data_IF_718693921008
#
_entry.id   IF_718693921008
#
_cell.length_a   1.000
_cell.length_b   1.000
_cell.length_c   1.000
_cell.angle_alpha   90.00
_cell.angle_beta   90.00
_cell.angle_gamma   90.00
#
_symmetry.space_group_name_H-M   'P 1'
#
loop_
_entity.id
_entity.type
_entity.pdbx_description
1 polymer ?
#
# COMPACT_ATOMS: atom_id res chain seq x y z
N UNK A 1 56.09 -17.94 58.77
CA UNK A 1 56.61 -17.65 57.84
C UNK A 1 56.28 -19.23 57.77
N UNK A 2 56.21 -20.24 56.85
CA UNK A 2 56.13 -20.08 55.14
C UNK A 2 54.68 -20.79 54.70
N UNK A 3 54.00 -20.28 54.00
CA UNK A 3 53.44 -20.79 52.74
C UNK A 3 53.61 -21.43 51.92
N UNK A 4 52.89 -22.79 51.34
CA UNK A 4 52.54 -23.34 50.12
C UNK A 4 51.26 -23.23 49.86
N UNK A 5 50.87 -22.09 49.08
CA UNK A 5 49.94 -22.22 48.14
C UNK A 5 50.12 -22.62 46.93
N UNK A 6 49.64 -23.77 46.49
CA UNK A 6 49.24 -24.53 45.44
C UNK A 6 48.92 -24.01 44.33
N UNK A 7 49.58 -22.91 43.74
CA UNK A 7 48.95 -22.38 42.01
C UNK A 7 48.72 -23.20 40.74
N UNK A 8 47.65 -23.50 40.74
CA UNK A 8 46.89 -24.58 39.95
C UNK A 8 46.78 -23.39 38.62
N UNK A 9 48.44 -23.62 37.76
CA UNK A 9 48.15 -22.88 36.40
C UNK A 9 46.84 -23.26 35.57
N UNK A 10 45.97 -22.24 35.31
CA UNK A 10 44.87 -22.83 34.38
C UNK A 10 45.56 -22.58 33.11
N UNK A 11 45.70 -23.07 32.08
CA UNK A 11 45.99 -23.20 31.36
C UNK A 11 44.70 -22.08 29.84
N UNK A 12 45.24 -20.92 29.51
CA UNK A 12 43.84 -20.60 28.99
C UNK A 12 43.33 -21.25 27.52
N UNK A 13 42.18 -21.65 28.07
CA UNK A 13 41.44 -22.38 27.39
C UNK A 13 40.75 -21.65 26.29
N UNK A 14 41.93 -22.14 25.26
CA UNK A 14 41.74 -21.36 23.41
C UNK A 14 40.28 -21.37 23.25
N UNK A 15 39.38 -20.18 23.80
CA UNK A 15 37.78 -20.48 23.01
C UNK A 15 38.23 -20.29 21.30
N UNK A 16 37.64 -21.32 20.71
CA UNK A 16 37.54 -21.22 19.76
C UNK A 16 36.89 -20.60 19.36
N UNK A 17 37.03 -18.96 18.28
CA UNK A 17 36.33 -18.24 17.87
C UNK A 17 35.69 -18.99 16.39
N UNK A 18 34.70 -19.65 16.49
CA UNK A 18 33.61 -20.42 15.57
C UNK A 18 34.03 -19.71 14.51
N UNK A 19 34.81 -19.58 13.16
CA UNK A 19 34.79 -18.95 12.04
C UNK A 19 33.41 -18.86 11.57
N UNK A 20 32.51 -17.78 11.56
CA UNK A 20 31.11 -17.09 10.78
C UNK A 20 31.49 -17.11 9.20
N UNK A 21 31.52 -18.27 8.97
CA UNK A 21 31.41 -18.10 7.10
C UNK A 21 30.41 -17.36 6.61
N UNK A 22 30.94 -16.95 6.22
CA UNK A 22 30.38 -15.22 5.31
C UNK A 22 30.45 -15.31 3.88
N UNK A 23 29.09 -15.02 3.01
CA UNK A 23 29.03 -15.20 1.72
C UNK A 23 29.02 -14.14 1.32
N UNK A 24 29.85 -13.99 -0.13
CA UNK A 24 29.98 -12.90 -0.78
C UNK A 24 28.75 -12.57 -1.81
N UNK A 25 27.66 -11.37 -1.14
CA UNK A 25 26.34 -11.44 -2.14
C UNK A 25 26.85 -10.26 -3.11
N UNK A 26 26.79 -10.82 -4.56
CA UNK A 26 27.25 -9.57 -5.90
C UNK A 26 25.70 -8.79 -6.14
N UNK A 27 25.47 -7.83 -6.14
CA UNK A 27 24.41 -6.75 -6.38
C UNK A 27 24.77 -6.54 -8.18
N UNK A 28 23.40 -6.39 -8.95
CA UNK A 28 24.03 -5.72 -10.30
C UNK A 28 24.64 -4.52 -10.13
N UNK A 29 25.47 -4.17 -10.87
CA UNK A 29 26.08 -2.75 -10.96
C UNK A 29 27.56 -3.08 -10.24
N UNK A 30 27.73 -4.08 -9.99
CA UNK A 30 28.96 -4.02 -8.69
C UNK A 30 29.25 -3.90 -7.86
N UNK A 31 28.73 -3.95 -7.40
CA UNK A 31 28.49 -3.72 -5.20
C UNK A 31 28.57 -5.21 -4.90
N UNK A 32 29.26 -5.61 -3.81
CA UNK A 32 29.58 -6.82 -3.28
C UNK A 32 29.49 -6.56 -1.92
N UNK A 33 28.74 -7.37 -1.11
CA UNK A 33 28.75 -6.99 0.12
C UNK A 33 29.26 -8.55 1.15
N UNK A 34 29.86 -8.44 2.08
CA UNK A 34 30.23 -10.03 2.62
C UNK A 34 29.09 -9.92 4.07
N UNK A 35 27.85 -11.49 3.73
CA UNK A 35 26.88 -11.14 4.87
C UNK A 35 27.30 -12.68 5.56
N UNK A 36 27.33 -12.50 7.09
CA UNK A 36 27.30 -14.25 7.82
C UNK A 36 26.58 -15.06 7.27
N UNK A 37 26.24 -15.67 7.19
CA UNK A 37 25.73 -17.32 6.46
C UNK A 37 24.47 -17.42 7.29
N UNK A 38 25.09 -17.23 9.06
CA UNK A 38 24.12 -17.63 10.09
C UNK A 38 22.41 -16.16 9.69
N UNK A 39 23.72 -14.98 9.26
CA UNK A 39 22.29 -14.18 8.96
C UNK A 39 21.79 -14.24 7.73
N UNK A 40 22.15 -14.75 6.83
CA UNK A 40 21.09 -14.99 5.45
C UNK A 40 20.09 -15.82 5.81
N UNK A 41 20.40 -16.98 6.85
CA UNK A 41 18.89 -17.77 7.58
C UNK A 41 18.04 -17.25 7.84
N UNK A 42 17.77 -15.80 8.14
CA UNK A 42 16.64 -14.96 8.78
C UNK A 42 16.53 -14.41 7.05
N UNK A 43 16.73 -14.84 6.16
CA UNK A 43 15.67 -14.65 4.96
C UNK A 43 15.15 -15.55 4.22
N UNK A 44 13.70 -15.19 4.15
CA UNK A 44 13.07 -16.69 3.06
C UNK A 44 13.77 -16.77 1.88
N UNK A 45 13.73 -15.78 1.24
CA UNK A 45 15.03 -16.15 -0.31
C UNK A 45 15.95 -17.12 -0.51
N UNK A 46 16.74 -16.49 0.90
CA UNK A 46 18.03 -17.50 1.15
C UNK A 46 17.43 -18.67 1.58
N UNK A 47 17.00 -19.00 2.76
CA UNK A 47 16.74 -20.33 3.23
C UNK A 47 15.94 -21.13 2.21
N UNK A 48 15.37 -20.58 1.04
CA UNK A 48 14.86 -21.31 -0.06
C UNK A 48 15.97 -21.56 -0.77
N UNK A 49 17.07 -21.07 -0.79
CA UNK A 49 17.94 -21.74 -1.78
C UNK A 49 18.44 -23.27 -1.95
N UNK A 50 18.76 -24.26 -2.64
CA UNK A 50 19.22 -25.19 -2.34
C UNK A 50 20.73 -25.70 -1.50
N UNK A 51 21.54 -24.12 -2.21
CA UNK A 51 22.96 -24.61 -0.93
C UNK A 51 22.50 -24.13 0.48
N UNK A 52 21.88 -23.66 0.95
CA UNK A 52 21.28 -23.17 2.68
C UNK A 52 20.38 -24.59 2.86
N UNK A 53 19.81 -25.36 2.01
CA UNK A 53 18.76 -26.51 3.11
C UNK A 53 19.51 -27.58 2.89
N UNK A 54 20.82 -27.88 1.69
CA UNK A 54 21.80 -28.81 1.91
C UNK A 54 22.20 -28.78 3.05
N UNK A 55 22.45 -28.36 4.05
CA UNK A 55 23.17 -28.58 5.07
C UNK A 55 22.64 -29.42 5.89
N UNK A 56 21.12 -29.56 6.10
CA UNK A 56 20.85 -31.05 6.43
C UNK A 56 21.00 -32.66 6.20
N UNK A 57 21.38 -32.74 4.76
CA UNK A 57 22.10 -33.71 4.41
C UNK A 57 23.34 -33.87 4.57
N UNK A 58 24.23 -33.17 5.31
CA UNK A 58 25.85 -33.39 5.71
C UNK A 58 26.76 -33.18 3.94
N UNK A 59 26.81 -32.55 3.07
CA UNK A 59 27.12 -32.02 2.05
C UNK A 59 27.38 -30.85 2.34
N UNK A 60 29.06 -30.89 2.38
CA UNK A 60 29.32 -29.41 2.66
C UNK A 60 29.91 -28.79 1.26
N UNK A 61 28.45 -27.99 0.82
CA UNK A 61 28.28 -27.20 0.19
C UNK A 61 28.60 -25.99 0.34
N UNK A 62 29.77 -25.26 0.54
CA UNK A 62 30.22 -23.69 0.97
C UNK A 62 30.04 -23.27 0.05
N UNK A 63 28.74 -22.42 -0.49
CA UNK A 63 28.81 -21.47 -1.07
C UNK A 63 29.45 -20.33 -0.61
N UNK A 64 30.37 -19.88 -1.20
CA UNK A 64 31.47 -18.71 -1.30
C UNK A 64 31.01 -17.10 -1.63
N UNK A 65 30.26 -17.33 -2.78
CA UNK A 65 29.46 -16.45 -3.35
C UNK A 65 27.84 -16.66 -4.11
N UNK A 66 27.07 -15.30 -4.04
CA UNK A 66 26.10 -15.80 -4.61
C UNK A 66 25.02 -14.11 -4.98
N UNK A 67 24.99 -14.36 -6.53
CA UNK A 67 24.39 -13.65 -7.35
C UNK A 67 22.88 -13.35 -7.33
N UNK A 68 22.41 -11.96 -6.85
CA UNK A 68 21.19 -11.61 -6.83
C UNK A 68 20.88 -10.49 -7.49
N UNK A 69 19.30 -10.65 -8.26
CA UNK A 69 18.90 -9.10 -8.96
C UNK A 69 17.71 -8.44 -8.34
N UNK A 70 17.91 -7.95 -7.40
CA UNK A 70 16.76 -6.84 -7.09
C UNK A 70 16.00 -5.60 -6.98
N UNK A 71 14.93 -5.61 -6.88
CA UNK A 71 13.99 -4.33 -7.75
C UNK A 71 14.92 -3.22 -7.49
N UNK A 72 15.72 -3.01 -6.02
CA UNK A 72 16.45 -1.83 -5.75
C UNK A 72 17.71 -2.01 -5.58
N UNK A 73 19.11 -2.02 -5.89
CA UNK A 73 20.33 -2.66 -5.38
C UNK A 73 21.03 -1.81 -4.36
N UNK A 74 20.19 -0.46 -4.19
CA UNK A 74 20.45 0.39 -2.91
C UNK A 74 20.06 -0.01 -2.11
N UNK A 75 18.48 -0.15 -1.97
CA UNK A 75 17.48 -0.56 -0.43
C UNK A 75 17.95 -1.98 0.27
N UNK A 76 18.96 -2.59 -1.20
CA UNK A 76 19.17 -4.08 -0.65
C UNK A 76 20.27 -4.43 0.27
N UNK A 77 20.90 -3.68 0.28
CA UNK A 77 22.03 -3.26 1.19
C UNK A 77 21.89 -2.96 2.56
N UNK A 78 20.89 -2.06 2.26
CA UNK A 78 20.42 -1.93 4.13
C UNK A 78 19.65 -3.16 4.67
N UNK A 79 18.70 -3.53 3.84
CA UNK A 79 18.29 -4.98 3.64
C UNK A 79 19.56 -6.17 4.68
N UNK A 80 20.33 -6.42 4.18
CA UNK A 80 21.49 -7.38 3.78
C UNK A 80 22.07 -6.83 5.43
N UNK A 81 22.19 -5.47 5.40
CA UNK A 81 22.99 -5.26 6.70
C UNK A 81 21.64 -5.35 8.07
N UNK A 82 20.45 -4.98 7.90
CA UNK A 82 19.88 -5.34 8.78
C UNK A 82 19.68 -6.75 8.86
N UNK A 83 19.76 -7.96 8.28
CA UNK A 83 19.71 -9.27 8.92
C UNK A 83 21.09 -9.98 9.44
N UNK A 84 22.04 -9.01 9.01
CA UNK A 84 23.57 -8.90 9.75
C UNK A 84 23.84 -8.26 11.18
N UNK A 85 22.25 -7.44 11.64
CA UNK A 85 22.21 -7.14 12.87
C UNK A 85 22.25 -6.05 13.45
N UNK A 86 22.18 -5.18 11.88
CA UNK A 86 22.67 -3.42 11.90
C UNK A 86 21.34 -2.81 12.00
N UNK A 87 20.77 -1.68 12.90
CA UNK A 87 19.95 -0.74 12.61
C UNK A 87 19.07 -0.71 11.59
N UNK A 88 18.10 -0.36 10.80
CA UNK A 88 17.75 0.08 9.59
C UNK A 88 17.51 1.60 10.36
N UNK A 89 18.34 2.51 9.19
CA UNK A 89 18.08 4.04 9.32
C UNK A 89 16.72 4.57 9.52
N UNK A 90 15.88 5.80 10.14
CA UNK A 90 14.42 6.10 9.77
C UNK A 90 14.43 6.51 8.31
N UNK A 91 15.36 7.25 7.44
CA UNK A 91 14.95 7.37 6.48
C UNK A 91 14.60 6.31 5.20
N UNK A 92 14.84 5.41 5.29
CA UNK A 92 14.18 4.11 4.78
C UNK A 92 12.58 3.63 5.01
N UNK A 93 12.28 4.09 5.99
CA UNK A 93 10.61 4.38 6.18
C UNK A 93 9.96 5.48 5.67
N UNK A 94 11.16 6.54 4.79
CA UNK A 94 9.80 7.86 4.58
C UNK A 94 9.86 7.68 2.83
N UNK A 95 9.01 8.35 2.45
CA UNK A 95 8.78 8.91 1.15
C UNK A 95 8.66 8.10 0.11
N UNK A 96 10.00 8.23 -1.09
CA UNK A 96 10.24 7.50 -2.04
C UNK A 96 10.83 5.74 -1.69
N UNK A 97 11.67 6.43 -0.54
CA UNK A 97 12.58 5.27 0.02
C UNK A 97 11.00 3.61 0.60
N UNK A 98 10.56 4.12 0.89
CA UNK A 98 9.50 2.90 1.97
C UNK A 98 8.95 1.93 0.66
N UNK A 99 8.22 2.77 -0.71
CA UNK A 99 8.88 1.50 -1.52
C UNK A 99 9.64 0.59 -2.09
N UNK A 100 10.39 1.02 -2.69
CA UNK A 100 11.79 0.60 -2.07
C UNK A 100 12.03 -0.83 -1.55
N UNK A 101 11.81 0.04 0.02
CA UNK A 101 12.24 -1.01 1.15
C UNK A 101 11.09 -1.88 1.44
N UNK A 102 9.80 -2.00 0.89
CA UNK A 102 8.87 -3.05 0.84
C UNK A 102 9.61 -3.87 -0.37
N UNK A 103 9.75 -3.47 -1.96
CA UNK A 103 9.86 -4.62 -2.56
C UNK A 103 11.34 -5.47 -1.86
N UNK A 104 11.97 -4.67 -1.54
CA UNK A 104 13.52 -5.57 -1.17
C UNK A 104 12.91 -6.28 -0.27
N UNK A 105 12.60 -5.98 0.53
CA UNK A 105 11.94 -7.03 1.91
C UNK A 105 10.85 -8.15 1.33
N UNK A 106 10.18 -7.93 0.08
CA UNK A 106 9.49 -9.21 0.11
C UNK A 106 9.87 -10.02 -1.01
N UNK A 107 11.16 -9.08 -1.80
CA UNK A 107 11.75 -10.10 -2.37
C UNK A 107 12.40 -10.75 -1.90
N UNK A 108 13.35 -10.16 -1.07
CA UNK A 108 14.42 -10.94 0.36
C UNK A 108 13.65 -11.86 1.02
N UNK A 109 12.16 -11.61 1.11
CA UNK A 109 11.26 -12.61 2.15
C UNK A 109 11.44 -12.05 3.69
N UNK A 110 11.69 -11.20 4.03
CA UNK A 110 12.30 -10.29 5.12
C UNK A 110 11.06 -9.94 6.03
N UNK A 111 10.33 -11.04 6.90
CA UNK A 111 9.17 -10.40 7.63
C UNK A 111 8.91 -9.68 8.40
N UNK A 112 10.17 -9.31 9.27
CA UNK A 112 10.72 -8.08 10.17
C UNK A 112 10.45 -6.53 9.17
N UNK A 113 10.97 -6.52 8.35
CA UNK A 113 10.81 -5.41 7.73
C UNK A 113 9.83 -4.97 6.79
N UNK A 114 9.34 -5.78 6.53
CA UNK A 114 7.45 -6.29 5.75
C UNK A 114 6.37 -4.98 6.95
N UNK A 115 6.74 -5.74 8.10
CA UNK A 115 5.94 -5.45 9.19
C UNK A 115 6.35 -4.40 9.61
N UNK A 116 7.50 -3.82 9.59
CA UNK A 116 7.96 -2.41 9.65
C UNK A 116 7.67 -1.36 8.64
N UNK A 117 7.32 -1.93 7.88
CA UNK A 117 6.85 -0.70 6.38
C UNK A 117 5.54 -0.76 6.35
N UNK A 118 4.69 -1.59 6.65
CA UNK A 118 3.48 -1.71 6.95
C UNK A 118 2.76 -1.01 7.73
N UNK A 119 3.91 -0.84 9.38
CA UNK A 119 3.53 -0.20 10.32
C UNK A 119 3.74 1.04 10.40
N UNK A 120 4.80 1.52 9.52
CA UNK A 120 5.10 3.00 9.09
C UNK A 120 4.99 3.54 7.75
N UNK A 121 3.93 3.08 6.90
CA UNK A 121 2.98 3.45 5.93
C UNK A 121 2.20 4.84 6.28
N UNK A 122 1.62 4.74 7.20
CA UNK A 122 0.43 5.87 7.60
C UNK A 122 0.99 6.98 8.30
N UNK A 123 2.51 7.24 8.41
CA UNK A 123 3.25 8.25 9.13
C UNK A 123 3.49 8.94 8.19
N UNK A 124 3.51 8.67 6.63
CA UNK A 124 4.24 9.35 5.89
C UNK A 124 2.99 8.93 4.11
N UNK A 125 2.14 8.65 4.64
CA UNK A 125 1.12 7.99 3.19
C UNK A 125 0.68 8.99 2.39
N UNK A 126 0.93 10.32 2.74
CA UNK A 126 0.60 11.40 1.70
C UNK A 126 1.71 11.51 0.49
N UNK A 127 2.81 11.66 1.83
CA UNK A 127 4.14 11.68 0.22
C UNK A 127 4.18 9.93 -0.72
N UNK A 128 4.12 9.03 0.29
CA UNK A 128 3.85 8.21 -0.11
C UNK A 128 3.18 7.64 -1.70
N UNK A 129 1.58 8.18 -1.39
CA UNK A 129 1.10 7.69 -2.45
C UNK A 129 0.87 8.56 -3.38
N UNK A 130 1.54 9.42 -3.42
CA UNK A 130 2.27 10.87 -4.82
C UNK A 130 3.43 10.19 -5.44
N UNK A 131 3.86 9.05 -5.12
CA UNK A 131 4.84 8.52 -5.46
C UNK A 131 4.85 7.74 -7.06
N UNK A 132 4.61 8.06 -8.32
CA UNK A 132 4.52 7.45 -9.35
C UNK A 132 4.56 5.88 -9.44
N UNK A 133 5.50 5.23 -8.56
CA UNK A 133 6.21 3.65 -8.39
C UNK A 133 4.60 3.28 -7.22
N UNK A 134 4.06 4.16 -6.90
CA UNK A 134 2.87 3.48 -6.03
C UNK A 134 1.99 3.39 -6.80
N UNK A 135 1.80 2.07 -7.38
CA UNK A 135 0.92 1.18 -8.21
C UNK A 135 0.88 -0.09 -8.12
N UNK A 136 -0.63 -0.62 -8.72
CA UNK A 136 -0.62 -1.85 -8.66
C UNK A 136 0.67 -2.72 -9.50
N UNK A 137 1.42 -2.26 -10.70
CA UNK A 137 2.02 -3.13 -10.86
C UNK A 137 3.51 -3.09 -10.45
N UNK A 138 3.55 -2.17 -9.28
CA UNK A 138 4.49 -1.84 -8.42
C UNK A 138 4.68 -2.67 -7.08
N UNK A 139 2.90 -2.35 -6.47
CA UNK A 139 3.13 -3.33 -4.94
C UNK A 139 2.01 -3.75 -5.62
N UNK A 140 2.24 -5.30 -4.87
CA UNK A 140 1.24 -5.86 -4.93
C UNK A 140 -0.52 -6.09 -3.95
N UNK A 141 -1.83 -5.95 -4.35
CA UNK A 141 -2.82 -6.21 -3.79
C UNK A 141 -2.50 -6.80 -2.50
N UNK A 142 -2.11 -7.63 -1.98
CA UNK A 142 -1.54 -8.37 -1.11
C UNK A 142 -0.98 -7.62 0.55
N UNK A 143 0.25 -6.77 -0.24
CA UNK A 143 0.90 -5.92 0.40
C UNK A 143 -0.53 -4.65 0.96
N UNK A 144 -0.95 -4.30 -0.11
CA UNK A 144 -2.06 -2.63 0.29
C UNK A 144 -3.16 -3.09 1.08
N UNK A 145 -3.24 -4.67 1.31
CA UNK A 145 -4.26 -5.43 2.08
C UNK A 145 -4.03 -5.28 3.57
N UNK A 146 -3.05 -5.54 4.34
CA UNK A 146 -1.94 -5.52 4.89
C UNK A 146 -1.75 -4.23 5.28
N UNK A 147 -1.71 -3.31 4.93
CA UNK A 147 -1.91 -1.68 5.16
C UNK A 147 -2.67 -1.14 5.74
N UNK A 148 -4.08 -1.66 4.79
CA UNK A 148 -5.60 -1.30 4.82
C UNK A 148 -6.04 -2.33 6.20
N UNK A 149 -5.88 -3.00 6.92
CA UNK A 149 -6.02 -3.58 7.93
C UNK A 149 -5.26 -3.53 9.13
N UNK A 150 -4.90 -2.22 8.74
CA UNK A 150 -3.59 -1.99 10.10
C UNK A 150 -5.18 -1.00 11.02
N UNK A 151 -5.34 -1.31 12.26
CA UNK A 151 -5.94 -0.18 12.79
C UNK A 151 -5.54 0.74 13.13
N UNK A 152 -5.89 2.25 12.48
CA UNK A 152 -4.72 3.29 12.85
C UNK A 152 -5.78 4.49 13.29
N UNK A 153 -7.18 4.41 13.16
CA UNK A 153 -8.24 5.28 13.17
C UNK A 153 -8.12 6.46 11.99
N UNK A 154 -7.71 6.00 10.59
CA UNK A 154 -7.86 6.76 9.48
C UNK A 154 -10.00 6.50 9.30
N UNK A 155 -10.10 7.48 8.84
CA UNK A 155 -11.36 7.35 8.05
C UNK A 155 -11.49 6.45 7.04
N UNK A 156 -12.27 6.20 6.48
CA UNK A 156 -12.69 5.11 4.92
C UNK A 156 -12.50 6.14 4.31
N UNK A 157 -12.81 7.36 3.92
CA UNK A 157 -12.11 8.50 2.69
C UNK A 157 -10.44 8.69 2.52
N UNK A 158 -10.33 8.59 3.74
CA UNK A 158 -8.30 8.73 3.48
C UNK A 158 -8.08 7.19 2.94
N UNK A 159 -8.96 5.86 3.19
CA UNK A 159 -8.63 4.73 2.88
C UNK A 159 -8.39 4.83 0.97
N UNK A 160 -9.98 4.85 0.97
CA UNK A 160 -9.75 5.26 -0.75
C UNK A 160 -9.12 5.94 -1.10
N UNK A 161 -8.74 6.88 -0.85
CA UNK A 161 -7.53 8.11 -1.48
C UNK A 161 -6.39 7.26 -1.69
N UNK A 162 -5.90 6.32 -1.16
CA UNK A 162 -5.12 5.16 -1.04
C UNK A 162 -5.18 4.13 -1.78
N UNK A 163 -6.22 3.48 -1.80
CA UNK A 163 -6.46 2.72 -2.76
C UNK A 163 -6.79 2.76 -4.63
N UNK A 164 -7.30 4.44 -4.61
CA UNK A 164 -7.50 4.73 -5.79
C UNK A 164 -6.15 5.45 -6.23
N UNK A 165 -4.88 5.72 -5.77
CA UNK A 165 -3.73 6.30 -5.91
C UNK A 165 -3.26 5.03 -6.41
N UNK A 166 -3.30 3.78 -5.21
CA UNK A 166 -2.63 2.92 -6.07
C UNK A 166 -3.17 2.09 -7.33
N UNK A 167 -4.74 2.22 -7.70
CA UNK A 167 -5.11 1.89 -8.94
C UNK A 167 -4.57 2.86 -9.93
N UNK A 168 -3.98 4.17 -9.76
CA UNK A 168 -3.48 4.93 -11.08
C UNK A 168 -4.87 4.89 -12.01
N UNK A 169 -6.00 5.03 -11.89
CA UNK A 169 -6.81 4.90 -13.19
C UNK A 169 -7.31 6.22 -13.30
N UNK A 170 -7.07 7.05 -14.26
CA UNK A 170 -8.15 7.39 -15.13
C UNK A 170 -8.63 6.47 -16.18
N UNK A 171 -9.96 6.20 -16.34
CA UNK A 171 -10.41 4.97 -16.96
C UNK A 171 -10.91 3.28 -16.03
N UNK A 172 -10.98 3.36 -15.00
CA UNK A 172 -11.94 2.40 -14.47
C UNK A 172 -12.82 1.54 -15.36
N UNK A 173 -12.77 0.51 -15.96
CA UNK A 173 -13.59 -0.80 -16.33
C UNK A 173 -13.77 -1.93 -15.31
N UNK A 174 -12.04 -2.65 -14.95
CA UNK A 174 -11.75 -4.11 -14.65
C UNK A 174 -11.06 -3.97 -13.45
N UNK A 175 -11.64 -3.69 -12.38
CA UNK A 175 -10.52 -3.78 -11.40
C UNK A 175 -11.41 -4.52 -10.16
N UNK A 176 -12.43 -5.42 -9.97
CA UNK A 176 -12.88 -6.00 -9.24
C UNK A 176 -11.88 -6.12 -7.56
N UNK A 177 -10.68 -6.20 -7.83
CA UNK A 177 -10.14 -6.06 -6.40
C UNK A 177 -10.40 -4.97 -5.84
N UNK A 178 -10.42 -3.55 -6.20
CA UNK A 178 -10.62 -2.42 -5.59
C UNK A 178 -11.84 -2.43 -4.94
N UNK A 179 -12.80 -2.49 -5.59
CA UNK A 179 -14.28 -2.82 -5.25
C UNK A 179 -14.49 -3.84 -3.92
N UNK A 180 -13.99 -5.10 -4.07
CA UNK A 180 -13.60 -5.72 -2.92
C UNK A 180 -13.08 -5.06 -1.61
N UNK A 181 -11.73 -4.12 -2.10
CA UNK A 181 -10.89 -4.02 -0.73
C UNK A 181 -11.87 -2.21 -0.44
N UNK A 182 -12.70 -1.52 -1.19
CA UNK A 182 -13.38 -0.80 -0.75
C UNK A 182 -14.65 -1.40 0.58
N UNK A 183 -15.13 -2.18 -0.37
CA UNK A 183 -16.48 -2.77 0.33
C UNK A 183 -16.21 -3.72 2.19
N UNK A 184 -14.67 -4.02 2.15
CA UNK A 184 -13.84 -4.61 3.64
C UNK A 184 -13.52 -3.34 4.34
N UNK A 185 -13.11 -2.14 3.57
CA UNK A 185 -12.34 -1.41 4.53
C UNK A 185 -12.66 -0.19 4.72
N UNK A 186 -13.77 0.29 3.84
CA UNK A 186 -14.76 1.71 4.00
C UNK A 186 -16.00 1.84 4.33
N UNK A 187 -16.16 0.98 5.74
CA UNK A 187 -17.66 0.64 6.00
C UNK A 187 -18.06 1.65 6.90
N UNK A 188 -17.57 2.97 7.05
CA UNK A 188 -17.48 4.25 8.43
C UNK A 188 -19.16 5.18 7.57
N UNK A 189 -19.16 6.14 8.10
CA UNK A 189 -19.94 6.67 7.79
C UNK A 189 -19.07 8.46 7.31
N UNK A 190 -18.34 8.15 7.18
CA UNK A 190 -16.85 9.31 6.81
C UNK A 190 -16.75 9.74 5.52
N UNK A 191 -18.10 9.93 4.73
CA UNK A 191 -18.18 9.64 3.25
C UNK A 191 -18.69 10.55 2.98
N UNK A 192 -18.39 12.37 3.65
CA UNK A 192 -19.23 13.46 3.39
C UNK A 192 -19.26 14.04 1.85
N UNK A 193 -19.91 14.66 1.67
CA UNK A 193 -20.16 15.34 0.40
C UNK A 193 -19.33 16.12 -0.71
N UNK A 194 -18.92 16.73 0.26
CA UNK A 194 -16.95 17.69 0.29
C UNK A 194 -16.26 16.57 -0.21
N UNK A 195 -16.05 15.28 1.02
CA UNK A 195 -14.64 14.86 0.65
C UNK A 195 -15.11 13.72 -0.39
N UNK A 196 -16.35 13.23 -0.85
CA UNK A 196 -16.80 12.79 -2.76
C UNK A 196 -16.24 13.48 -3.51
N UNK A 197 -16.58 15.37 -3.21
CA UNK A 197 -16.27 15.93 -4.41
C UNK A 197 -14.95 16.19 -4.53
N UNK A 198 -14.00 16.36 -3.85
CA UNK A 198 -12.67 16.92 -3.92
C UNK A 198 -11.94 15.27 -4.36
N UNK A 199 -12.36 14.33 -4.17
CA UNK A 199 -11.70 13.03 -4.69
C UNK A 199 -11.96 13.29 -6.13
N UNK A 200 -13.52 12.81 -6.33
CA UNK A 200 -14.28 12.75 -7.68
C UNK A 200 -13.67 14.19 -8.91
N UNK A 201 -13.24 15.47 -8.13
CA UNK A 201 -12.11 16.37 -9.27
C UNK A 201 -11.00 15.74 -9.44
N UNK A 202 -10.62 14.62 -8.51
CA UNK A 202 -9.03 14.01 -9.30
C UNK A 202 -9.43 12.74 -9.93
N UNK A 203 -10.34 11.99 -9.67
CA UNK A 203 -10.47 10.42 -10.18
C UNK A 203 -11.78 10.74 -10.93
N UNK A 204 -12.13 11.78 -11.24
CA UNK A 204 -13.71 12.03 -12.02
C UNK A 204 -14.61 10.52 -11.96
N UNK A 205 -15.36 10.20 -12.76
CA UNK A 205 -16.55 9.15 -12.30
C UNK A 205 -16.07 8.04 -11.65
N UNK A 206 -14.76 7.40 -11.74
CA UNK A 206 -14.29 6.92 -10.83
C UNK A 206 -14.76 6.46 -9.51
N UNK A 207 -14.78 7.72 -8.53
CA UNK A 207 -14.99 7.74 -7.02
C UNK A 207 -16.99 7.47 -6.76
N UNK A 208 -17.72 7.70 -7.50
CA UNK A 208 -19.38 7.34 -7.80
C UNK A 208 -19.36 5.95 -7.93
N UNK A 209 -18.07 5.41 -8.49
CA UNK A 209 -18.34 3.83 -9.10
C UNK A 209 -17.78 3.19 -7.66
N UNK A 210 -17.17 3.83 -6.61
CA UNK A 210 -16.73 2.83 -5.64
C UNK A 210 -17.00 3.17 -3.92
N UNK A 211 -18.44 3.91 -4.29
CA UNK A 211 -19.19 4.36 -3.07
C UNK A 211 -19.96 3.20 -2.36
N UNK A 212 -19.41 2.80 -1.58
CA UNK A 212 -20.74 1.61 -0.84
C UNK A 212 -22.63 2.39 -0.98
N UNK A 213 -23.13 1.73 -1.17
CA UNK A 213 -24.81 1.63 -1.68
C UNK A 213 -25.29 2.74 -0.73
N UNK A 214 -24.96 1.89 0.43
CA UNK A 214 -25.59 2.47 1.83
C UNK A 214 -25.21 4.13 1.61
N UNK A 215 -24.09 4.43 1.78
CA UNK A 215 -22.98 5.69 2.14
C UNK A 215 -23.62 6.76 0.71
N UNK A 216 -23.82 6.01 -0.41
CA UNK A 216 -23.95 6.67 -1.44
C UNK A 216 -25.82 7.51 -1.44
N UNK A 217 -26.67 6.68 -1.10
CA UNK A 217 -27.86 6.62 -0.35
C UNK A 217 -27.94 8.17 0.44
N UNK A 218 -26.77 7.85 1.40
CA UNK A 218 -26.86 9.05 2.59
C UNK A 218 -26.43 10.22 2.05
N UNK A 219 -25.36 10.53 1.11
CA UNK A 219 -25.44 11.63 0.48
C UNK A 219 -26.66 12.44 -0.02
N UNK A 220 -26.90 11.39 -1.07
CA UNK A 220 -28.32 11.83 -1.80
C UNK A 220 -29.44 12.66 -0.74
N UNK A 221 -29.24 11.72 0.33
CA UNK A 221 -30.40 12.49 1.20
C UNK A 221 -30.27 13.38 1.81
N UNK A 222 -28.76 13.72 2.31
CA UNK A 222 -27.93 14.53 2.90
C UNK A 222 -28.26 15.89 1.91
N UNK A 223 -27.74 15.89 0.36
CA UNK A 223 -27.80 16.83 -0.49
C UNK A 223 -29.13 17.29 -0.47
N UNK A 224 -29.77 16.04 -0.71
CA UNK A 224 -32.03 16.32 -0.59
C UNK A 224 -32.43 17.37 0.15
N UNK A 225 -31.77 17.42 1.37
CA UNK A 225 -32.40 18.16 2.56
C UNK A 225 -31.72 19.55 3.11
N UNK A 226 -30.74 19.31 2.61
CA UNK A 226 -29.74 20.62 1.90
C UNK A 226 -30.34 21.30 0.95
N UNK A 227 -30.70 21.10 0.15
CA UNK A 227 -31.44 21.73 -1.09
C UNK A 227 -32.65 22.06 -0.82
N UNK A 228 -33.84 21.44 0.13
CA UNK A 228 -34.92 21.64 0.62
C UNK A 228 -34.77 22.74 2.13
N UNK A 229 -34.01 22.79 2.75
CA UNK A 229 -33.61 23.71 3.25
C UNK A 229 -33.41 25.14 2.65
N UNK A 230 -32.75 25.16 1.90
CA UNK A 230 -32.22 26.18 1.54
C UNK A 230 -33.35 26.79 0.44
N UNK A 231 -34.29 26.04 -0.04
CA UNK A 231 -35.44 26.25 -1.04
C UNK A 231 -36.63 27.31 0.02
N UNK A 232 -36.78 26.45 1.48
CA UNK A 232 -37.16 27.16 2.33
C UNK A 232 -36.97 28.29 3.04
N UNK A 233 -35.84 28.42 3.41
CA UNK A 233 -35.70 29.10 4.01
C UNK A 233 -35.35 30.66 3.16
N UNK A 234 -35.26 30.40 1.88
CA UNK A 234 -35.34 31.69 0.56
C UNK A 234 -36.82 31.51 0.04
N UNK A 235 -37.96 30.96 0.72
CA UNK A 235 -39.22 31.34 0.26
C UNK A 235 -39.99 32.19 0.59
N UNK A 236 -39.34 32.86 1.73
CA UNK A 236 -39.79 33.94 2.37
C UNK A 236 -39.15 36.10 1.60
N UNK A 237 -37.71 35.30 0.91
CA UNK A 237 -37.89 36.19 0.07
C UNK A 237 -37.69 36.34 -1.14
N UNK A 238 -38.78 35.18 -1.20
CA UNK A 238 -39.64 35.43 -2.93
C UNK A 238 -41.07 35.65 -2.81
N UNK A 239 -41.21 36.94 -2.02
CA UNK A 239 -42.79 38.28 -2.49
C UNK A 239 -42.41 38.84 -3.50
N UNK A 240 -43.19 38.13 -4.22
CA UNK A 240 -43.86 38.01 -5.45
C UNK A 240 -43.95 39.71 -6.05
N UNK A 241 -42.94 40.22 -6.93
CA UNK A 241 -43.57 40.94 -8.40
C UNK A 241 -42.97 39.67 -9.44
N UNK A 242 -44.15 39.69 -10.24
CA UNK A 242 -43.92 38.46 -11.76
C UNK A 242 -42.85 39.81 -12.45
N UNK A 243 -41.62 39.02 -12.95
CA UNK A 243 -40.96 39.60 -13.67
C UNK A 243 -41.53 39.60 -14.98
N UNK A 244 -41.10 40.57 -15.68
CA UNK A 244 -41.45 41.30 -17.06
C UNK A 244 -41.10 39.89 -17.95
N UNK A 245 -41.41 39.37 -18.88
CA UNK A 245 -41.43 38.20 -19.56
C UNK A 245 -40.10 38.19 -20.46
N UNK A 246 -38.86 37.86 -19.96
CA UNK A 246 -37.70 38.11 -21.04
C UNK A 246 -37.71 36.67 -21.74
N UNK A 247 -37.98 37.36 -23.10
CA UNK A 247 -37.27 36.40 -23.98
C UNK A 247 -36.23 35.40 -23.49
N UNK A 248 -36.89 34.02 -23.72
CA UNK A 248 -35.59 32.80 -23.95
C UNK A 248 -34.26 32.59 -24.28
N UNK A 249 -33.59 32.83 -23.98
CA UNK A 249 -32.17 31.88 -23.74
C UNK A 249 -31.68 30.66 -22.69
N UNK A 250 -31.97 29.80 -22.63
CA UNK A 250 -32.56 28.71 -22.41
C UNK A 250 -30.76 28.19 -22.13
N UNK A 251 -29.87 28.48 -20.93
CA UNK A 251 -28.71 27.75 -20.94
C UNK A 251 -29.01 26.30 -20.13
N UNK A 252 -29.12 25.16 -20.87
CA UNK A 252 -29.17 23.83 -19.93
C UNK A 252 -28.09 23.90 -19.44
N UNK A 253 -28.27 23.38 -17.60
CA UNK A 253 -27.29 22.59 -17.33
C UNK A 253 -27.04 21.17 -17.88
N UNK A 254 -26.22 20.53 -19.13
CA UNK A 254 -26.03 19.74 -19.34
C UNK A 254 -25.29 18.55 -18.37
N UNK A 255 -26.11 17.84 -17.80
CA UNK A 255 -26.00 16.37 -17.38
C UNK A 255 -25.66 15.37 -17.98
N UNK A 256 -24.37 14.86 -17.90
CA UNK A 256 -24.17 14.01 -18.92
C UNK A 256 -24.78 12.65 -18.79
N UNK A 257 -25.98 11.91 -20.04
CA UNK A 257 -26.79 11.55 -20.19
C UNK A 257 -25.96 10.53 -20.02
N UNK A 258 -26.41 9.29 -19.34
CA UNK A 258 -26.12 7.50 -19.48
C UNK A 258 -27.09 7.37 -20.39
N UNK A 259 -26.38 6.10 -21.13
CA UNK A 259 -27.22 5.64 -22.12
C UNK A 259 -28.33 4.97 -21.59
N UNK A 260 -29.41 5.54 -22.15
CA UNK A 260 -31.11 4.61 -22.04
C UNK A 260 -30.76 3.47 -23.06
N UNK A 261 -31.03 2.39 -21.76
CA UNK A 261 -31.22 0.58 -22.22
C UNK A 261 -32.60 0.82 -23.00
N UNK A 262 -33.06 0.88 -24.27
CA UNK A 262 -33.92 0.51 -25.12
C UNK A 262 -34.71 -0.88 -24.59
N UNK A 263 -35.54 -1.16 -23.56
CA UNK A 263 -36.09 -2.06 -23.81
C UNK A 263 -37.48 -2.01 -24.27
N UNK A 264 -38.00 -2.31 -25.67
CA UNK A 264 -38.69 -2.66 -26.62
C UNK A 264 -39.12 -3.88 -25.93
N UNK A 265 -40.48 -3.59 -25.58
CA UNK A 265 -41.81 -4.76 -25.32
C UNK A 265 -42.94 -4.14 -25.60
N UNK A 266 -43.89 -4.44 -26.85
CA UNK A 266 -44.17 -6.02 -26.75
C UNK A 266 -45.28 -5.64 -28.30
N UNK A 267 -45.18 -7.18 -28.84
CA UNK A 267 -46.19 -6.75 -30.34
C UNK A 267 -45.84 -8.07 -31.04
N UNK A 268 -46.63 -8.96 -30.42
CA UNK A 268 -47.51 -10.03 -31.23
C UNK A 268 -48.78 -9.70 -31.75
N UNK A 269 -48.49 -10.08 -33.04
CA UNK A 269 -49.95 -10.88 -33.51
C UNK A 269 -49.98 -10.88 -34.97
N UNK A 270 -50.42 -12.52 -35.31
CA UNK A 270 -50.55 -12.98 -36.47
C UNK A 270 -50.32 -12.37 -38.28
N UNK A 271 -49.71 -13.11 -38.81
CA UNK A 271 -50.17 -14.08 -39.93
C UNK A 271 -49.22 -15.36 -40.36
#
# INVERSE_FOLDING_TARGET
MEVEATRRVTKPQKTSTASTESVLIRLPYASTTLVPRESLARSGCFRAHADFAQRLDGATSLMKEMEIAPPDPLRTLECLAYISGHPLPSYCFEGSHWISMLRNADFLQIDDILKLCYNSFWNEWKTIIKNPSFKHSTIPVTHLEKILDINNGLSSIEKAEVMLEWANAPNFRDQESIYKLVRKHCTDATWTAWAVDNLAHRFKDTVYQIIPPDALLQLMRTVCQESRSWYLDHQDDCDLTPPPHPQTKSRAIAWPRGRAVVMTAAGGDGN
#
